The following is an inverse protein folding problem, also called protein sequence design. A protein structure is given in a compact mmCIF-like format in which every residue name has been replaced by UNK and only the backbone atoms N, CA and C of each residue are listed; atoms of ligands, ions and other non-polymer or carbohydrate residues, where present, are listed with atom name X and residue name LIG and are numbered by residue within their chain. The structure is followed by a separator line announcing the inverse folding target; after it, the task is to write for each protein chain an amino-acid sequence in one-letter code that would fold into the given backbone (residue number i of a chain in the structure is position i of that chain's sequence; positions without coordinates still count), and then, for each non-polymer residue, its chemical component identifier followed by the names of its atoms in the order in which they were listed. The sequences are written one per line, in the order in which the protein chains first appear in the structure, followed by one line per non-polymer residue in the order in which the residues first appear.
data_IF_370657306385
#
_entry.id   IF_370657306385
#
_cell.length_a   1.000
_cell.length_b   1.000
_cell.length_c   1.000
_cell.angle_alpha   90.00
_cell.angle_beta   90.00
_cell.angle_gamma   90.00
#
_symmetry.space_group_name_H-M   'P 1'
#
loop_
_entity.id
_entity.type
_entity.pdbx_description
1 polymer ?
#
# COMPACT_ATOMS: atom_id res chain seq x y z
N UNK A 1 -0.85 19.37 6.83
CA UNK A 1 -1.16 17.99 6.81
C UNK A 1 -1.37 17.65 5.60
N UNK A 2 -0.73 16.48 5.73
CA UNK A 2 -0.64 15.42 4.42
C UNK A 2 -1.38 14.25 4.42
N UNK A 3 -2.26 13.25 3.63
CA UNK A 3 -2.84 12.46 3.73
C UNK A 3 -2.25 11.57 2.59
N UNK A 4 -3.01 10.19 2.05
CA UNK A 4 -2.68 9.35 0.82
C UNK A 4 -3.42 10.38 -0.38
N UNK A 5 -2.94 9.92 -1.71
CA UNK A 5 -3.33 10.35 -2.49
C UNK A 5 -4.61 9.97 -3.41
N UNK A 6 -4.62 8.61 -2.97
CA UNK A 6 -5.74 7.44 -2.79
C UNK A 6 -5.78 7.14 -1.66
N UNK A 7 -7.09 6.69 -1.41
CA UNK A 7 -7.47 6.04 -0.21
C UNK A 7 -8.54 5.51 -0.18
N UNK A 8 -9.00 3.65 -0.27
CA UNK A 8 -9.76 2.93 -0.14
C UNK A 8 -9.97 2.33 0.96
N UNK A 9 -10.99 3.22 2.13
CA UNK A 9 -11.19 2.97 3.31
C UNK A 9 -12.88 2.10 3.60
N UNK A 10 -13.26 1.78 5.06
CA UNK A 10 -14.17 1.17 5.42
C UNK A 10 -14.27 1.78 6.68
N UNK A 11 -13.99 3.49 6.41
CA UNK A 11 -13.76 3.61 8.40
C UNK A 11 -14.81 4.96 8.44
N UNK A 12 -15.70 4.71 7.67
CA UNK A 12 -16.91 5.77 7.52
C UNK A 12 -18.33 5.31 7.50
N UNK A 13 -18.12 4.07 8.09
CA UNK A 13 -19.58 3.56 8.09
C UNK A 13 -20.21 2.95 6.69
N UNK A 14 -19.26 2.25 5.39
CA UNK A 14 -19.94 2.00 4.12
C UNK A 14 -20.47 0.52 4.53
N UNK A 15 -21.39 0.79 3.22
CA UNK A 15 -22.15 -0.93 2.77
C UNK A 15 -20.57 -1.28 2.68
N UNK A 16 -20.53 -3.02 2.26
CA UNK A 16 -19.50 -3.36 2.06
C UNK A 16 -19.15 -3.53 0.57
N UNK A 17 -17.66 -3.37 0.01
CA UNK A 17 -17.38 -3.58 -1.16
C UNK A 17 -17.84 -5.04 -1.87
N UNK A 18 -18.27 -4.31 -2.78
CA UNK A 18 -18.25 -5.34 -3.56
C UNK A 18 -17.69 -4.90 -5.42
N UNK A 19 -17.85 -6.60 -5.98
CA UNK A 19 -16.92 -6.23 -7.63
C UNK A 19 -16.15 -6.16 -7.72
N UNK A 20 -15.53 -4.99 -8.54
CA UNK A 20 -14.14 -5.06 -8.54
C UNK A 20 -13.56 -3.35 -8.06
N UNK A 21 -12.63 -3.21 -7.27
CA UNK A 21 -12.03 -1.56 -7.27
C UNK A 21 -11.02 -1.45 -8.16
N UNK A 22 -10.59 -1.13 -9.37
CA UNK A 22 -9.74 -0.64 -10.23
C UNK A 22 -9.06 0.65 -10.00
N UNK A 23 -7.81 1.09 -9.99
CA UNK A 23 -6.69 2.21 -9.51
C UNK A 23 -5.84 1.89 -10.76
N UNK A 24 -5.82 2.29 -11.86
CA UNK A 24 -5.24 2.59 -13.03
C UNK A 24 -4.84 3.36 -14.03
N UNK A 25 -3.35 3.35 -14.42
CA UNK A 25 -2.94 4.81 -15.26
C UNK A 25 -2.74 6.18 -14.46
N UNK A 26 -2.13 5.89 -13.06
CA UNK A 26 -1.95 7.40 -12.08
C UNK A 26 -0.94 7.62 -12.43
N UNK A 27 0.21 9.15 -11.93
CA UNK A 27 1.17 9.33 -11.86
C UNK A 27 0.62 10.35 -10.21
N UNK A 28 1.52 9.32 -9.13
CA UNK A 28 1.31 10.07 -7.53
C UNK A 28 2.57 10.71 -7.41
N UNK A 29 2.78 11.84 -7.10
CA UNK A 29 4.33 12.37 -7.50
C UNK A 29 4.12 13.27 -5.30
N UNK A 30 5.05 13.32 -4.85
CA UNK A 30 4.89 13.68 -3.63
C UNK A 30 4.14 13.46 -2.44
N UNK A 31 2.82 12.19 -2.49
CA UNK A 31 1.99 12.25 -1.84
C UNK A 31 2.05 11.36 -0.29
N UNK A 32 1.13 11.32 0.20
CA UNK A 32 0.73 10.56 1.63
C UNK A 32 1.68 11.33 2.39
N UNK A 33 1.75 11.31 3.79
CA UNK A 33 1.91 12.72 5.41
C UNK A 33 1.65 11.94 6.15
N UNK A 34 1.71 12.56 7.11
CA UNK A 34 1.05 12.27 8.83
C UNK A 34 -0.35 13.05 8.88
N UNK A 35 -1.18 12.32 9.64
CA UNK A 35 -2.27 13.34 9.95
C UNK A 35 -2.19 12.75 11.41
N UNK A 36 -3.14 13.58 12.02
CA UNK A 36 -3.66 13.66 13.89
C UNK A 36 -2.30 13.65 14.57
N UNK A 37 -1.93 14.92 14.40
CA UNK A 37 -0.41 15.38 15.23
C UNK A 37 0.27 14.37 14.79
N UNK A 38 0.78 13.71 13.75
CA UNK A 38 1.59 12.73 13.55
C UNK A 38 1.66 11.73 14.01
N UNK A 39 0.70 10.78 14.78
CA UNK A 39 0.83 10.07 15.63
C UNK A 39 0.34 8.89 14.28
N UNK A 40 -0.07 8.77 12.95
CA UNK A 40 -0.31 8.32 11.98
C UNK A 40 -0.03 8.58 10.59
N UNK A 41 0.98 7.57 10.00
CA UNK A 41 1.38 7.75 8.40
C UNK A 41 0.64 7.22 7.52
N UNK A 42 0.75 7.92 6.82
CA UNK A 42 0.12 7.21 5.12
C UNK A 42 0.79 7.59 4.31
N UNK A 43 0.71 6.24 3.54
CA UNK A 43 1.19 6.17 2.09
C UNK A 43 0.29 6.72 0.87
N UNK A 44 1.12 6.74 -0.31
CA UNK A 44 0.98 7.35 -1.31
C UNK A 44 -0.60 6.69 -1.25
N UNK A 45 -0.28 5.26 -1.68
CA UNK A 45 -1.77 5.17 -1.78
C UNK A 45 -2.21 4.19 -0.18
N UNK A 46 -3.28 4.17 -0.24
CA UNK A 46 -3.52 3.40 1.62
C UNK A 46 -4.87 2.34 0.88
N UNK A 47 -4.56 1.46 1.46
CA UNK A 47 -6.35 0.21 1.78
C UNK A 47 -5.93 0.17 3.38
N UNK A 48 -7.39 1.16 3.73
CA UNK A 48 -7.62 1.08 5.18
C UNK A 48 -8.71 0.09 5.72
N UNK A 49 -8.88 -1.24 5.64
CA UNK A 49 -10.22 -2.47 6.08
C UNK A 49 -10.35 -1.81 7.72
N UNK A 50 -11.05 -0.84 8.36
CA UNK A 50 -10.93 -0.34 9.32
C UNK A 50 -12.15 -1.57 10.18
N UNK A 51 -13.34 -2.04 9.20
CA UNK A 51 -14.41 -2.29 10.45
C UNK A 51 -14.57 -3.82 9.07
N UNK A 52 -15.03 -3.33 7.58
CA UNK A 52 -15.40 -4.24 6.89
C UNK A 52 -13.92 -4.35 5.92
N UNK A 53 -14.06 -6.15 5.28
CA UNK A 53 -13.66 -6.32 4.13
C UNK A 53 -13.49 -5.15 3.03
N UNK A 54 -11.85 -5.18 2.24
CA UNK A 54 -11.88 -4.57 1.03
C UNK A 54 -11.56 -5.66 -0.05
N UNK A 55 -12.25 -6.49 -0.75
CA UNK A 55 -12.11 -7.86 -1.76
C UNK A 55 -12.19 -6.76 -2.88
N UNK A 56 -11.39 -7.61 -4.20
CA UNK A 56 -11.38 -7.40 -5.17
C UNK A 56 -10.84 -6.14 -6.24
N UNK A 57 -9.55 -5.63 -5.33
CA UNK A 57 -8.53 -4.27 -5.90
C UNK A 57 -7.33 -4.96 -7.07
N UNK A 58 -7.60 -4.27 -7.59
CA UNK A 58 -6.40 -3.92 -8.55
C UNK A 58 -5.84 -2.81 -8.92
N UNK A 59 -4.62 -3.06 -8.63
CA UNK A 59 -3.64 -1.61 -8.69
C UNK A 59 -2.63 -1.72 -9.81
N UNK A 60 -2.83 -0.93 -10.90
CA UNK A 60 -2.18 -0.99 -12.03
C UNK A 60 -1.57 0.04 -12.51
N UNK A 61 -0.39 -0.36 -13.50
CA UNK A 61 0.23 1.01 -14.58
C UNK A 61 0.17 2.35 -13.71
N UNK A 62 0.74 2.39 -12.78
CA UNK A 62 1.00 3.60 -12.01
C UNK A 62 2.09 3.62 -11.50
N UNK A 63 2.53 4.85 -11.57
CA UNK A 63 4.00 5.37 -11.38
C UNK A 63 3.63 6.24 -9.98
N UNK A 64 4.42 6.13 -9.09
CA UNK A 64 4.70 6.43 -7.29
C UNK A 64 5.56 7.24 -7.25
N UNK A 65 5.96 7.92 -6.66
CA UNK A 65 7.14 9.05 -6.79
C UNK A 65 7.56 9.68 -5.78
N UNK A 66 8.35 9.57 -4.89
CA UNK A 66 8.56 10.98 -3.95
C UNK A 66 7.88 10.53 -3.26
N UNK A 67 7.28 9.93 -2.40
CA UNK A 67 6.41 9.72 -1.11
C UNK A 67 6.82 9.99 -0.05
N UNK A 68 5.94 10.77 0.87
CA UNK A 68 6.34 10.95 2.16
C UNK A 68 6.82 10.11 3.25
N UNK A 69 5.86 8.98 3.47
CA UNK A 69 6.25 7.54 3.75
C UNK A 69 6.34 6.58 2.38
N UNK A 70 4.96 5.52 2.42
CA UNK A 70 5.55 4.34 1.95
C UNK A 70 4.76 4.74 0.22
N UNK A 71 5.23 3.54 -0.36
CA UNK A 71 4.19 3.93 -1.38
C UNK A 71 2.77 3.36 -1.63
N UNK A 72 2.29 2.40 -1.32
CA UNK A 72 1.61 1.40 -0.98
C UNK A 72 1.57 0.62 0.10
N UNK A 73 0.35 1.68 1.20
CA UNK A 73 -0.01 0.81 2.50
C UNK A 73 -0.92 0.10 2.87
N UNK A 74 -0.81 -1.54 3.11
CA UNK A 74 -1.95 -1.91 3.48
C UNK A 74 -1.99 -1.73 5.19
N UNK A 75 -3.02 -0.71 5.91
CA UNK A 75 -3.17 -0.15 7.23
C UNK A 75 -4.20 -1.46 7.48
N UNK A 76 -3.38 -1.14 9.34
CA UNK A 76 -3.97 -2.35 10.51
C UNK A 76 -5.37 -1.80 10.11
N UNK A 77 -6.15 -3.14 10.65
CA UNK A 77 -7.53 -2.75 10.96
C UNK A 77 -8.69 -4.00 10.64
N UNK A 78 -9.87 -4.17 11.42
CA UNK A 78 -10.32 -5.13 11.64
C UNK A 78 -11.35 -5.86 10.55
N UNK A 79 -11.37 -5.58 9.09
CA UNK A 79 -11.49 -6.00 7.56
C UNK A 79 -9.84 -6.83 7.04
N UNK A 80 -10.10 -8.19 6.09
CA UNK A 80 -9.41 -8.23 5.05
C UNK A 80 -9.54 -7.75 3.75
N UNK A 81 -8.09 -7.79 3.24
CA UNK A 81 -7.41 -7.14 2.13
C UNK A 81 -7.54 -8.50 1.22
N UNK A 82 -8.36 -9.06 0.78
CA UNK A 82 -8.07 -10.61 0.35
C UNK A 82 -7.56 -10.18 -1.43
N UNK A 83 -6.78 -10.83 -2.04
CA UNK A 83 -6.56 -11.36 -3.46
C UNK A 83 -6.12 -9.66 -4.50
N UNK A 84 -5.33 -8.63 -3.28
CA UNK A 84 -5.28 -7.69 -3.69
C UNK A 84 -3.67 -7.42 -5.14
N UNK A 85 -4.17 -7.18 -6.64
CA UNK A 85 -3.52 -7.06 -7.77
C UNK A 85 -2.33 -6.11 -7.84
N UNK A 86 -1.47 -6.31 -7.92
CA UNK A 86 -0.63 -4.93 -8.41
C UNK A 86 0.19 -5.75 -9.45
N UNK A 87 0.25 -4.71 -10.21
CA UNK A 87 0.57 -5.09 -11.86
C UNK A 87 1.12 -3.87 -12.72
N UNK A 88 2.54 -3.94 -13.23
CA UNK A 88 2.67 -2.76 -13.94
C UNK A 88 3.20 -1.68 -13.01
N UNK A 89 3.87 -1.58 -11.42
CA UNK A 89 3.23 -0.74 -10.94
C UNK A 89 5.05 -0.23 -10.97
N UNK A 90 5.39 1.19 -10.88
CA UNK A 90 6.97 1.48 -10.59
C UNK A 90 6.82 2.18 -8.83
N UNK A 91 7.12 2.38 -8.15
CA UNK A 91 7.25 3.06 -6.98
C UNK A 91 8.98 3.49 -6.87
N UNK A 92 9.20 4.82 -6.45
CA UNK A 92 10.37 4.92 -6.55
C UNK A 92 10.93 6.10 -5.45
N UNK A 93 11.86 6.35 -4.50
CA UNK A 93 12.11 6.60 -3.23
C UNK A 93 10.72 7.19 -2.40
N UNK A 94 10.41 6.19 -1.72
CA UNK A 94 9.86 6.39 -0.72
C UNK A 94 10.86 7.05 0.67
N UNK A 95 10.58 8.15 1.07
CA UNK A 95 11.93 8.91 1.85
C UNK A 95 11.45 8.24 2.94
N UNK A 96 10.62 7.95 3.93
CA UNK A 96 10.13 7.74 5.32
C UNK A 96 9.71 6.57 5.50
N UNK A 97 9.38 5.47 4.53
CA UNK A 97 8.97 4.07 4.34
C UNK A 97 9.79 3.18 3.86
N UNK A 98 8.54 1.99 3.19
CA UNK A 98 8.91 1.27 2.10
C UNK A 98 8.19 1.57 0.83
N UNK A 99 8.28 0.65 -0.52
CA UNK A 99 7.76 0.55 -0.84
C UNK A 99 6.31 0.04 -1.29
N UNK A 100 6.59 -0.66 -0.57
CA UNK A 100 4.89 -1.46 0.14
C UNK A 100 5.15 -2.12 1.28
N UNK A 101 4.31 -1.69 2.43
CA UNK A 101 4.03 -1.66 3.69
C UNK A 101 2.81 -2.39 4.12
N UNK A 102 3.28 -3.40 4.91
CA UNK A 102 1.81 -4.13 5.48
C UNK A 102 2.23 -3.79 7.22
N UNK A 103 1.08 -3.18 7.91
CA UNK A 103 1.46 -3.37 9.02
C UNK A 103 1.06 -3.98 10.04
N UNK A 104 1.58 -4.18 11.33
CA UNK A 104 1.06 -5.02 12.26
C UNK A 104 -0.41 -5.64 12.55
N UNK A 105 -0.65 -6.42 12.66
CA UNK A 105 -1.78 -7.19 12.21
C UNK A 105 -3.13 -6.73 11.43
N UNK A 106 -2.57 -6.04 10.09
CA UNK A 106 -3.12 -6.49 8.31
C UNK A 106 -2.83 -7.42 8.09
N UNK A 107 -4.32 -8.18 7.41
CA UNK A 107 -4.50 -9.67 7.05
C UNK A 107 -4.95 -9.29 5.69
N UNK A 108 -4.76 -10.42 4.71
CA UNK A 108 -5.27 -10.95 3.18
C UNK A 108 -3.60 -11.60 2.80
N UNK A 109 -3.85 -10.63 1.96
CA UNK A 109 -2.33 -11.12 0.39
C UNK A 109 -2.76 -10.16 -0.91
N UNK A 110 -1.30 -9.79 -1.07
CA UNK A 110 -1.43 -9.58 -2.66
C UNK A 110 -0.03 -10.50 -3.76
N UNK A 111 -0.34 -9.99 -5.25
CA UNK A 111 0.62 -10.61 -5.63
C UNK A 111 1.19 -9.62 -6.62
N UNK A 112 2.68 -9.73 -6.64
CA UNK A 112 3.04 -8.53 -7.12
C UNK A 112 3.50 -9.18 -8.82
N UNK A 113 3.08 -8.40 -9.89
CA UNK A 113 3.55 -8.82 -11.37
C UNK A 113 4.20 -7.55 -12.32
N UNK A 114 5.66 -7.68 -12.25
CA UNK A 114 5.96 -6.46 -13.24
C UNK A 114 6.03 -4.99 -12.12
N UNK A 115 6.30 -5.31 -11.01
CA UNK A 115 6.58 -4.56 -10.20
C UNK A 115 7.94 -3.77 -9.88
N UNK A 116 8.37 -2.87 -10.26
CA UNK A 116 9.61 -2.07 -9.96
C UNK A 116 9.63 -1.20 -8.39
N UNK A 117 10.35 -1.52 -7.63
CA UNK A 117 10.84 -0.54 -6.35
C UNK A 117 12.01 -0.49 -6.29
N UNK A 118 12.42 1.28 -6.33
CA UNK A 118 13.71 1.67 -6.16
C UNK A 118 13.79 2.81 -4.88
N UNK A 119 14.61 2.66 -4.14
CA UNK A 119 15.55 3.85 -3.37
C UNK A 119 14.21 4.34 -2.18
N UNK A 120 13.38 3.17 -1.82
CA UNK A 120 12.59 2.96 -0.48
C UNK A 120 13.54 3.20 0.22
N UNK A 121 13.56 3.87 1.57
CA UNK A 121 14.07 4.20 3.02
C UNK A 121 14.28 2.50 3.73
N UNK A 122 12.89 1.81 4.14
CA UNK A 122 13.41 0.81 4.91
C UNK A 122 12.80 -0.48 4.18
N UNK A 123 13.25 -0.33 2.20
CA UNK A 123 13.17 -1.33 1.90
C UNK A 123 12.00 -1.63 0.88
N UNK A 124 11.97 -2.42 -0.28
CA UNK A 124 11.06 -2.61 -1.00
C UNK A 124 9.46 -3.49 -0.62
N UNK A 125 9.46 -4.04 0.22
CA UNK A 125 8.45 -5.02 0.80
C UNK A 125 8.88 -5.15 2.26
N UNK A 126 8.12 -4.11 3.19
CA UNK A 126 7.93 -4.56 4.65
C UNK A 126 6.83 -5.03 5.09
N UNK A 127 6.95 -6.38 5.73
CA UNK A 127 5.95 -6.95 6.81
C UNK A 127 6.12 -6.52 8.29
N UNK A 128 5.40 -5.86 8.87
CA UNK A 128 6.14 -5.77 10.10
C UNK A 128 5.30 -6.54 10.82
N UNK A 129 5.88 -7.23 12.18
CA UNK A 129 5.55 -8.03 13.12
C UNK A 129 4.38 -8.17 13.17
N UNK A 130 3.44 -9.17 13.97
CA UNK A 130 2.20 -9.38 13.82
C UNK A 130 1.24 -9.15 12.44
N UNK A 131 2.03 -8.67 11.63
CA UNK A 131 1.03 -9.13 10.58
C UNK A 131 1.14 -10.25 9.59
N UNK A 132 -0.65 -10.70 9.72
CA UNK A 132 -0.77 -12.06 8.89
C UNK A 132 -0.93 -11.89 7.29
N UNK A 133 -0.67 -10.59 6.94
CA UNK A 133 -0.37 -10.25 5.54
C UNK A 133 0.30 -10.58 4.43
N UNK A 134 0.17 -11.39 3.49
CA UNK A 134 1.25 -12.08 2.74
C UNK A 134 1.52 -11.41 1.50
N UNK A 135 2.80 -11.29 0.59
CA UNK A 135 2.56 -11.05 -0.54
C UNK A 135 3.76 -12.00 -1.52
N UNK A 136 2.85 -12.12 -2.43
CA UNK A 136 3.81 -13.07 -3.34
C UNK A 136 4.26 -12.18 -4.27
N UNK A 137 4.88 -12.63 -5.13
CA UNK A 137 5.75 -12.47 -6.58
C UNK A 137 7.40 -11.21 -6.18
N UNK A 138 7.81 -10.93 -6.69
CA UNK A 138 9.47 -10.17 -6.37
C UNK A 138 9.41 -9.17 -7.18
N UNK A 139 9.15 -7.89 -6.34
CA UNK A 139 9.69 -6.70 -7.03
C UNK A 139 11.15 -6.68 -8.06
N UNK A 140 11.23 -5.98 -9.42
CA UNK A 140 12.11 -5.98 -9.93
C UNK A 140 13.01 -4.98 -9.20
N UNK A 141 14.78 -4.96 -9.04
CA UNK A 141 15.22 -4.38 -8.29
C UNK A 141 15.73 -4.80 -6.99
N UNK A 142 14.64 -5.72 -6.18
CA UNK A 142 15.08 -6.24 -4.89
C UNK A 142 16.44 -6.83 -4.78
N UNK A 143 17.62 -6.00 -4.39
CA UNK A 143 18.47 -6.70 -4.04
C UNK A 143 18.40 -7.53 -2.66
N UNK A 144 18.52 -8.63 -2.11
CA UNK A 144 18.42 -8.99 -0.74
C UNK A 144 19.82 -8.39 -0.46
N UNK A 145 19.17 -7.91 1.07
CA UNK A 145 20.34 -7.53 2.41
C UNK A 145 21.02 -8.75 2.79
N UNK A 146 22.15 -8.76 2.35
CA UNK A 146 23.26 -9.55 2.95
C UNK A 146 23.61 -9.16 4.44
#
# INVERSE_FOLDING_TARGET
MNYPAIMLATDHDPLPFSGQTLIANNGLYRTGGAFWNEDQEFGAITLFPQNLPIPGVTIRDTDIVDSTYDGIQFKTGGGLMPDIKIQNVRIDKSNNGSGILAMGGARGNATLTDVTITDSRDGHVLIEPGSQFTVSGTPNGARAKR
#
